data_IF_102800531000
#
_entry.id   IF_102800531000
#
_cell.length_a   1.000
_cell.length_b   1.000
_cell.length_c   1.000
_cell.angle_alpha   90.00
_cell.angle_beta   90.00
_cell.angle_gamma   90.00
#
_symmetry.space_group_name_H-M   'P 1'
#
loop_
_entity.id
_entity.type
_entity.pdbx_description
1 polymer ?
#
# COMPACT_ATOMS: atom_id res chain seq x y z
N UNK A 1 37.79 1.00 50.07
CA UNK A 1 36.95 0.04 48.88
C UNK A 1 36.06 0.93 48.45
N UNK A 2 36.47 -0.29 46.82
CA UNK A 2 35.79 0.34 45.95
C UNK A 2 34.37 1.36 45.27
N UNK A 3 34.54 2.52 44.77
CA UNK A 3 35.50 2.85 43.11
C UNK A 3 33.86 2.63 42.29
N UNK A 4 33.93 3.88 42.00
CA UNK A 4 32.52 4.49 41.33
C UNK A 4 32.32 3.48 39.86
N UNK A 5 31.10 2.96 39.47
CA UNK A 5 30.63 2.67 38.06
C UNK A 5 29.19 2.84 37.83
N UNK A 6 28.86 4.20 37.06
CA UNK A 6 27.92 3.87 36.00
C UNK A 6 26.84 3.85 36.48
N UNK A 7 26.20 5.06 36.01
CA UNK A 7 25.16 5.80 35.99
C UNK A 7 24.88 4.95 34.19
N UNK A 8 23.71 4.02 34.24
CA UNK A 8 23.19 3.89 33.82
C UNK A 8 22.03 4.70 33.13
N UNK A 9 22.65 5.28 31.57
CA UNK A 9 22.20 6.24 30.84
C UNK A 9 20.61 5.11 30.39
N UNK A 10 19.60 5.91 30.54
CA UNK A 10 18.48 5.19 30.23
C UNK A 10 18.62 6.49 28.95
N UNK A 11 18.68 5.75 28.19
CA UNK A 11 18.79 6.41 26.55
C UNK A 11 17.77 6.05 26.18
N UNK A 12 16.83 6.78 25.75
CA UNK A 12 15.28 6.57 25.37
C UNK A 12 15.51 5.90 23.88
N UNK A 13 15.29 4.36 23.16
CA UNK A 13 15.29 4.25 21.61
C UNK A 13 14.00 5.15 21.70
N UNK A 14 14.49 6.01 21.04
CA UNK A 14 13.68 6.89 20.06
C UNK A 14 14.31 6.27 19.20
N UNK A 15 12.88 5.61 19.09
CA UNK A 15 12.43 4.81 17.74
C UNK A 15 11.95 5.86 17.41
N UNK A 16 12.77 6.56 16.14
CA UNK A 16 11.93 7.06 14.92
C UNK A 16 10.98 6.87 14.95
N UNK A 17 9.69 6.82 14.67
CA UNK A 17 8.46 6.97 14.11
C UNK A 17 9.01 7.63 12.69
N UNK A 18 9.43 6.94 11.56
CA UNK A 18 9.95 7.68 10.56
C UNK A 18 8.92 7.63 10.05
N UNK A 19 8.21 8.79 9.81
CA UNK A 19 7.47 9.78 9.30
C UNK A 19 7.02 9.08 7.99
N UNK A 20 6.60 8.10 7.67
CA UNK A 20 6.12 8.01 6.61
C UNK A 20 5.47 8.60 5.88
N UNK A 21 5.63 9.64 5.32
CA UNK A 21 5.31 10.53 4.45
C UNK A 21 4.50 9.82 3.22
N UNK A 22 2.99 9.81 3.15
CA UNK A 22 2.31 9.53 2.24
C UNK A 22 2.72 10.04 1.06
N UNK A 23 2.93 9.45 -0.25
CA UNK A 23 4.28 9.76 -1.49
C UNK A 23 2.87 9.24 -2.52
N UNK A 24 2.26 8.65 -2.77
CA UNK A 24 1.24 8.84 -3.57
C UNK A 24 -0.34 8.57 -3.15
N UNK A 25 -1.40 9.15 -4.07
CA UNK A 25 -2.46 8.73 -3.70
C UNK A 25 -3.49 8.05 -5.14
N UNK A 26 -4.06 6.74 -4.52
CA UNK A 26 -4.59 6.32 -5.58
C UNK A 26 -6.30 6.15 -5.71
N UNK A 27 -7.05 6.62 -7.03
CA UNK A 27 -8.02 6.11 -7.18
C UNK A 27 -8.25 4.90 -7.65
N UNK A 28 -9.28 4.37 -6.48
CA UNK A 28 -10.09 2.95 -7.54
C UNK A 28 -11.41 2.99 -7.81
N UNK A 29 -11.93 2.87 -8.90
CA UNK A 29 -12.81 2.76 -8.90
C UNK A 29 -13.79 1.06 -9.46
N UNK A 30 -14.35 0.38 -8.94
CA UNK A 30 -15.26 -0.52 -9.26
C UNK A 30 -16.15 -0.79 -8.99
N UNK A 31 -17.14 -1.61 -9.37
CA UNK A 31 -18.15 -2.40 -9.32
C UNK A 31 -18.95 -2.30 -7.75
N UNK A 32 -18.38 -2.05 -6.67
CA UNK A 32 -18.47 -1.98 -5.27
C UNK A 32 -18.68 -0.17 -4.84
N UNK A 33 -18.12 0.49 -6.09
CA UNK A 33 -17.89 1.55 -5.57
C UNK A 33 -16.44 2.52 -6.19
N UNK A 34 -16.13 3.59 -5.27
CA UNK A 34 -14.94 4.57 -5.66
C UNK A 34 -14.32 4.74 -4.16
N UNK A 35 -12.99 4.71 -4.37
CA UNK A 35 -12.48 4.69 -3.24
C UNK A 35 -10.85 5.79 -3.62
N UNK A 36 -10.71 6.37 -2.74
CA UNK A 36 -9.26 6.79 -2.62
C UNK A 36 -8.54 6.41 -1.33
N UNK A 37 -7.24 6.21 -1.99
CA UNK A 37 -6.40 5.27 -0.71
C UNK A 37 -4.90 6.65 -1.04
N UNK A 38 -3.70 7.42 0.50
CA UNK A 38 -3.12 7.53 0.76
C UNK A 38 -2.36 6.59 0.62
N UNK A 39 -0.89 6.37 -0.40
CA UNK A 39 -0.05 5.21 -0.13
C UNK A 39 1.42 5.91 0.43
N UNK A 40 2.05 4.73 1.51
CA UNK A 40 2.82 4.79 1.90
C UNK A 40 4.30 4.38 1.21
N UNK A 41 5.69 4.64 1.00
CA UNK A 41 6.82 4.62 0.43
C UNK A 41 6.58 3.07 1.07
N UNK A 42 6.54 1.41 0.31
CA UNK A 42 7.06 0.43 0.72
C UNK A 42 6.32 -0.30 1.72
N UNK A 43 5.08 0.20 1.96
CA UNK A 43 4.03 0.01 3.12
C UNK A 43 2.69 -0.61 2.29
N UNK A 44 2.20 -2.01 2.40
CA UNK A 44 0.99 -2.40 1.46
C UNK A 44 -0.17 -1.88 2.05
N UNK A 45 -0.96 -1.15 1.37
CA UNK A 45 -2.52 -1.07 2.01
C UNK A 45 -3.37 -1.61 1.41
N UNK A 46 -4.29 -2.28 2.15
CA UNK A 46 -5.40 -3.38 1.49
C UNK A 46 -7.03 -3.02 2.03
N UNK A 47 -7.15 -3.02 0.38
CA UNK A 47 -8.32 -2.50 0.17
C UNK A 47 -9.47 -3.84 0.23
N UNK A 48 -9.97 -3.68 1.10
CA UNK A 48 -11.58 -4.55 1.44
C UNK A 48 -13.01 -4.04 0.05
N UNK A 49 -12.91 -4.58 -0.64
CA UNK A 49 -14.52 -4.76 -2.00
C UNK A 49 -15.52 -5.68 -1.32
N UNK A 50 -16.32 -5.05 -2.08
CA UNK A 50 -17.82 -6.08 -1.71
C UNK A 50 -17.53 -7.58 -2.18
N UNK A 51 -18.32 -8.65 -1.73
CA UNK A 51 -18.01 -10.11 -2.81
C UNK A 51 -17.33 -10.86 -1.82
N UNK A 52 -16.33 -10.89 -1.27
CA UNK A 52 -15.10 -11.05 -0.95
C UNK A 52 -13.84 -11.22 -1.85
N UNK A 53 -13.70 -9.86 -2.29
CA UNK A 53 -12.65 -9.47 -3.19
C UNK A 53 -11.36 -8.22 -2.24
N UNK A 54 -10.34 -8.03 -2.28
CA UNK A 54 -9.64 -7.94 -1.76
C UNK A 54 -8.50 -7.38 -2.94
N UNK A 55 -7.77 -5.78 -2.51
CA UNK A 55 -6.72 -4.77 -3.33
C UNK A 55 -5.54 -4.45 -2.64
N UNK A 56 -4.39 -5.03 -2.76
CA UNK A 56 -3.15 -4.85 -1.80
C UNK A 56 -2.52 -3.89 -3.26
N UNK A 57 -2.59 -2.68 -2.72
CA UNK A 57 -1.56 -1.39 -3.19
C UNK A 57 -0.51 -1.03 -2.66
N UNK A 58 1.16 -1.07 -3.17
CA UNK A 58 2.04 -1.07 -2.32
C UNK A 58 2.65 0.47 -3.58
N UNK A 59 2.83 1.31 -3.46
CA UNK A 59 3.60 2.67 -3.60
C UNK A 59 4.72 1.95 -3.72
N UNK A 60 5.95 2.51 -4.91
CA UNK A 60 7.66 2.01 -5.09
C UNK A 60 7.74 2.59 -3.48
N UNK A 61 8.75 1.28 -2.83
CA UNK A 61 9.49 2.03 -2.03
C UNK A 61 10.61 2.99 -1.46
N UNK A 62 10.68 3.64 -3.08
CA UNK A 62 12.23 4.58 -3.32
C UNK A 62 11.16 5.84 -3.26
N UNK A 63 9.85 5.77 -3.27
CA UNK A 63 8.73 6.89 -3.27
C UNK A 63 8.95 8.52 -3.46
N UNK A 64 9.45 7.83 -5.05
CA UNK A 64 9.94 8.96 -6.24
C UNK A 64 9.36 8.81 -7.66
N UNK A 65 9.37 7.78 -7.95
CA UNK A 65 8.30 7.47 -9.33
C UNK A 65 6.91 7.73 -9.31
N UNK A 66 6.13 7.51 -8.57
CA UNK A 66 4.94 7.93 -8.06
C UNK A 66 4.58 6.30 -9.02
N UNK A 67 5.01 5.07 -8.52
CA UNK A 67 4.80 3.69 -9.70
C UNK A 67 4.36 3.65 -8.12
N UNK A 68 2.99 2.17 -8.50
CA UNK A 68 2.14 1.50 -7.77
C UNK A 68 2.12 0.22 -8.12
N UNK A 69 2.54 -0.78 -7.71
CA UNK A 69 2.17 -2.02 -7.49
C UNK A 69 1.24 -2.56 -6.70
N UNK A 70 -0.04 -3.36 -7.62
CA UNK A 70 -0.94 -3.35 -7.66
C UNK A 70 -1.53 -4.84 -7.46
N UNK A 71 -1.68 -5.36 -6.35
CA UNK A 71 -2.11 -7.03 -5.97
C UNK A 71 -3.28 -7.13 -5.86
N UNK A 72 -3.97 -7.44 -6.75
CA UNK A 72 -5.92 -7.79 -6.40
C UNK A 72 -5.42 -9.19 -6.18
N UNK A 73 -6.44 -9.71 -5.22
CA UNK A 73 -6.80 -11.05 -5.34
C UNK A 73 -8.23 -10.98 -5.44
N UNK A 74 -8.86 -11.89 -6.45
CA UNK A 74 -10.31 -12.52 -5.92
C UNK A 74 -10.60 -13.94 -5.38
N UNK A 75 -11.11 -13.96 -4.52
CA UNK A 75 -11.60 -15.27 -3.78
C UNK A 75 -12.90 -15.83 -3.75
N UNK A 76 -13.24 -16.63 -4.58
CA UNK A 76 -14.14 -16.97 -4.94
C UNK A 76 -14.23 -18.34 -4.53
N UNK A 77 -14.70 -18.82 -3.45
CA UNK A 77 -14.96 -20.42 -2.72
C UNK A 77 -13.35 -20.62 -2.28
N UNK A 78 -12.90 -21.57 -2.83
CA UNK A 78 -11.61 -22.70 -2.99
C UNK A 78 -10.30 -21.93 -3.33
N UNK A 79 -10.78 -20.90 -4.74
CA UNK A 79 -9.99 -20.60 -5.98
C UNK A 79 -9.73 -19.09 -5.07
N UNK A 80 -8.27 -18.76 -5.20
CA UNK A 80 -7.76 -17.40 -5.69
C UNK A 80 -7.30 -17.38 -7.07
N UNK A 81 -7.37 -16.06 -7.26
CA UNK A 81 -6.85 -15.57 -8.59
C UNK A 81 -6.48 -14.10 -8.07
N UNK A 82 -4.89 -14.23 -8.14
CA UNK A 82 -4.14 -12.87 -8.11
C UNK A 82 -3.52 -12.48 -9.60
N UNK A 83 -3.58 -11.09 -9.42
CA UNK A 83 -2.93 -10.77 -10.73
C UNK A 83 -1.78 -8.92 -10.14
N UNK A 84 -0.91 -9.03 -10.79
CA UNK A 84 0.06 -7.82 -10.03
C UNK A 84 0.37 -6.91 -11.69
N UNK A 85 -0.18 -5.70 -11.21
CA UNK A 85 0.05 -5.01 -12.57
C UNK A 85 0.89 -3.33 -12.02
N UNK A 86 1.52 -3.13 -12.19
CA UNK A 86 2.49 -1.94 -12.12
C UNK A 86 1.71 -0.88 -12.66
N UNK A 87 1.59 0.36 -11.52
CA UNK A 87 0.27 1.62 -12.45
C UNK A 87 1.49 2.63 -12.25
N UNK A 88 1.73 3.50 -13.12
CA UNK A 88 2.67 4.80 -13.74
C UNK A 88 1.50 5.96 -13.28
N UNK A 89 2.62 7.50 -12.78
CA UNK A 89 1.43 8.51 -12.74
C UNK A 89 0.96 8.95 -13.93
N UNK A 90 -0.12 9.47 -14.18
CA UNK A 90 -0.63 9.77 -15.35
C UNK A 90 -1.04 8.83 -16.43
N UNK A 91 -0.91 7.39 -16.32
CA UNK A 91 -1.18 6.36 -17.48
C UNK A 91 -2.14 5.66 -16.60
N UNK A 92 -3.53 5.68 -16.18
CA UNK A 92 -4.75 4.85 -15.69
C UNK A 92 -4.55 3.12 -16.26
N UNK A 93 -4.85 2.66 -15.48
CA UNK A 93 -4.94 0.95 -15.71
C UNK A 93 -6.40 0.41 -15.56
N UNK A 94 -6.38 -0.39 -16.26
CA UNK A 94 -7.80 -1.33 -16.14
C UNK A 94 -7.46 -2.40 -15.57
N UNK A 95 -8.15 -3.16 -15.05
CA UNK A 95 -7.69 -4.71 -14.63
C UNK A 95 -9.15 -5.22 -13.94
N UNK A 96 -9.11 -6.48 -14.69
CA UNK A 96 -9.97 -7.78 -14.55
C UNK A 96 -9.66 -8.70 -14.00
N UNK A 97 -10.53 -9.03 -13.17
CA UNK A 97 -10.30 -10.30 -12.21
C UNK A 97 -11.20 -11.06 -11.37
N UNK A 98 -11.23 -11.89 -12.39
CA UNK A 98 -12.77 -12.42 -12.02
C UNK A 98 -13.59 -12.05 -12.67
N UNK A 99 -15.24 -11.55 -12.19
CA UNK A 99 -15.99 -10.75 -12.35
C UNK A 99 -15.82 -9.37 -11.62
N UNK A 100 -14.61 -8.75 -11.11
CA UNK A 100 -14.38 -7.77 -10.69
C UNK A 100 -13.43 -6.98 -11.79
N UNK A 101 -13.94 -5.90 -12.02
CA UNK A 101 -13.72 -4.25 -12.83
C UNK A 101 -13.10 -3.80 -12.17
N UNK A 102 -11.72 -2.98 -12.20
CA UNK A 102 -11.07 -1.90 -11.24
C UNK A 102 -10.53 -1.27 -12.49
N UNK A 103 -10.63 0.33 -12.13
CA UNK A 103 -9.86 0.98 -12.98
C UNK A 103 -9.02 1.92 -12.19
N UNK A 104 -7.75 2.64 -12.31
CA UNK A 104 -6.75 2.58 -11.43
C UNK A 104 -6.25 4.02 -11.74
N UNK A 105 -6.13 5.10 -11.22
CA UNK A 105 -5.50 6.00 -11.18
C UNK A 105 -4.25 6.49 -10.02
N UNK A 106 -3.30 6.55 -10.47
CA UNK A 106 -2.20 7.36 -9.47
C UNK A 106 -1.49 8.68 -9.93
N UNK A 107 -1.55 9.35 -8.32
CA UNK A 107 -0.72 10.82 -8.81
C UNK A 107 -0.25 10.83 -7.81
N UNK A 108 1.29 10.98 -8.15
CA UNK A 108 2.23 11.51 -6.63
C UNK A 108 2.12 12.40 -6.23
N UNK A 109 2.16 12.34 -4.65
CA UNK A 109 1.91 13.61 -3.79
C UNK A 109 3.73 14.87 -3.86
#
# INVERSE_FOLDING_TARGET
>A
MRGWLAALVLVPLLVQANELEECALASVSSDYGEFTLSLRAGEPEILHLGGGHRLALLADPVGRSGLVMISTEARSGHSRLSTNVMVGPGKPASLQVADLSVELRVVPL
#
